data_IF_278324569414
#
_entry.id   IF_278324569414
#
_cell.length_a   1.000
_cell.length_b   1.000
_cell.length_c   1.000
_cell.angle_alpha   90.00
_cell.angle_beta   90.00
_cell.angle_gamma   90.00
#
_symmetry.space_group_name_H-M   'P 1'
#
loop_
_entity.id
_entity.type
_entity.pdbx_description
1 polymer ?
#
# COMPACT_ATOMS: atom_id res chain seq x y z
N UNK A 1 -34.27 -26.24 -10.29
CA UNK A 1 -32.56 -26.85 -9.75
C UNK A 1 -31.64 -25.54 -9.57
N UNK A 2 -31.91 -24.58 -9.16
CA UNK A 2 -30.90 -23.42 -8.69
C UNK A 2 -29.55 -23.73 -7.89
N UNK A 3 -28.57 -23.61 -8.83
CA UNK A 3 -27.17 -23.74 -8.22
C UNK A 3 -26.21 -23.77 -9.22
N UNK A 4 -25.33 -22.57 -8.29
CA UNK A 4 -23.89 -22.73 -8.79
C UNK A 4 -23.40 -21.19 -10.10
N UNK A 5 -23.83 -20.04 -9.79
CA UNK A 5 -23.42 -18.77 -10.44
C UNK A 5 -22.22 -17.98 -9.56
N UNK A 6 -21.25 -18.65 -8.69
CA UNK A 6 -20.77 -17.89 -7.71
C UNK A 6 -19.30 -18.08 -8.19
N UNK A 7 -18.86 -18.64 -9.03
CA UNK A 7 -17.22 -18.85 -9.01
C UNK A 7 -16.14 -17.64 -9.87
N UNK A 8 -17.39 -17.14 -10.86
CA UNK A 8 -17.19 -16.31 -11.84
C UNK A 8 -16.68 -14.75 -11.42
N UNK A 9 -16.72 -13.94 -10.66
CA UNK A 9 -15.99 -12.63 -9.49
C UNK A 9 -14.86 -13.59 -9.02
N UNK A 10 -14.27 -14.48 -8.17
CA UNK A 10 -13.18 -14.89 -7.12
C UNK A 10 -12.45 -15.54 -8.09
N UNK A 11 -12.90 -16.05 -9.74
CA UNK A 11 -12.00 -16.62 -10.59
C UNK A 11 -11.26 -15.46 -11.54
N UNK A 12 -12.14 -14.73 -11.53
CA UNK A 12 -11.66 -13.58 -12.25
C UNK A 12 -10.22 -13.04 -10.89
N UNK A 13 -10.73 -12.50 -9.65
CA UNK A 13 -9.51 -12.29 -9.18
C UNK A 13 -8.15 -12.84 -8.97
N UNK A 14 -8.50 -14.30 -8.98
CA UNK A 14 -7.25 -15.30 -9.03
C UNK A 14 -6.25 -15.43 -10.44
N UNK A 15 -6.80 -14.94 -11.26
CA UNK A 15 -6.07 -15.01 -12.99
C UNK A 15 -5.82 -13.16 -12.91
N UNK A 16 -5.21 -12.48 -12.01
CA UNK A 16 -5.74 -10.78 -12.29
C UNK A 16 -3.91 -10.64 -12.64
N UNK A 17 -3.45 -10.34 -13.37
CA UNK A 17 -2.31 -9.74 -13.70
C UNK A 17 -1.88 -8.67 -13.00
N UNK A 18 -0.76 -8.37 -12.52
CA UNK A 18 -0.50 -7.19 -11.79
C UNK A 18 -0.87 -5.79 -12.50
N UNK A 19 -0.63 -5.63 -13.79
CA UNK A 19 -1.15 -4.56 -14.66
C UNK A 19 -2.33 -4.38 -14.37
N UNK A 20 -3.20 -5.32 -14.66
CA UNK A 20 -4.75 -5.42 -14.34
C UNK A 20 -4.87 -4.97 -12.68
N UNK A 21 -4.44 -5.55 -11.71
CA UNK A 21 -4.60 -5.42 -10.46
C UNK A 21 -4.36 -3.29 -10.45
N UNK A 22 -3.47 -3.13 -10.52
CA UNK A 22 -2.81 -1.96 -10.93
C UNK A 22 -4.06 -0.89 -10.89
N UNK A 23 -4.39 -1.10 -12.55
CA UNK A 23 -5.35 -0.46 -13.28
C UNK A 23 -6.82 -0.54 -12.19
N UNK A 24 -7.42 -1.39 -11.25
CA UNK A 24 -8.51 -1.90 -10.74
C UNK A 24 -8.35 -0.99 -9.41
N UNK A 25 -6.87 -0.79 -8.82
CA UNK A 25 -6.79 0.06 -7.30
C UNK A 25 -6.56 1.49 -8.21
N UNK A 26 -6.33 1.80 -9.21
CA UNK A 26 -6.70 3.13 -9.85
C UNK A 26 -7.69 3.52 -9.95
N UNK A 27 -8.67 3.12 -10.63
CA UNK A 27 -10.03 2.99 -10.88
C UNK A 27 -10.95 3.14 -9.52
N UNK A 28 -10.67 2.08 -8.24
CA UNK A 28 -11.10 2.34 -7.23
C UNK A 28 -10.83 3.75 -6.39
N UNK A 29 -9.75 4.01 -6.61
CA UNK A 29 -9.20 5.52 -5.62
C UNK A 29 -10.00 6.41 -6.36
N UNK A 30 -10.25 6.41 -7.63
CA UNK A 30 -10.40 7.23 -8.98
C UNK A 30 -12.30 7.88 -8.55
N UNK A 31 -12.33 6.62 -8.30
CA UNK A 31 -14.22 6.29 -7.95
C UNK A 31 -14.42 7.14 -6.46
N UNK A 32 -13.80 6.58 -5.35
CA UNK A 32 -13.38 7.17 -4.10
C UNK A 32 -13.32 8.80 -4.12
N UNK A 33 -12.95 9.64 -4.93
CA UNK A 33 -12.56 10.70 -5.33
C UNK A 33 -13.98 11.33 -6.19
N UNK A 34 -14.31 11.05 -6.74
CA UNK A 34 -14.88 11.20 -7.49
C UNK A 34 -16.92 11.55 -6.30
N UNK A 35 -16.51 10.45 -6.44
CA UNK A 35 -17.73 9.81 -5.27
C UNK A 35 -18.07 11.08 -3.86
N UNK A 36 -16.87 11.64 -3.36
CA UNK A 36 -16.57 12.88 -2.41
C UNK A 36 -15.94 11.56 -0.89
N UNK A 37 -16.14 10.77 -1.40
CA UNK A 37 -16.60 9.80 0.02
C UNK A 37 -14.59 9.81 0.23
N UNK A 38 -13.86 10.05 -0.64
CA UNK A 38 -12.34 10.78 -0.48
C UNK A 38 -12.23 11.81 0.95
N UNK A 39 -12.87 12.73 0.78
CA UNK A 39 -12.93 14.16 1.77
C UNK A 39 -12.76 13.59 3.29
N UNK A 40 -13.68 12.43 3.27
CA UNK A 40 -14.03 12.36 4.61
C UNK A 40 -12.67 11.27 5.01
N UNK A 41 -12.64 10.20 4.34
CA UNK A 41 -11.34 9.70 4.62
C UNK A 41 -10.04 10.56 5.10
N UNK A 42 -9.95 11.65 4.11
CA UNK A 42 -8.77 12.38 4.41
C UNK A 42 -8.86 13.26 5.92
N UNK A 43 -10.14 13.51 6.16
CA UNK A 43 -10.39 14.24 7.11
C UNK A 43 -9.91 13.33 8.56
N UNK A 44 -10.14 12.08 7.75
CA UNK A 44 -10.16 10.91 9.76
C UNK A 44 -8.80 10.88 9.54
N UNK A 45 -8.23 10.87 8.77
CA UNK A 45 -6.58 10.19 9.21
C UNK A 45 -5.81 11.89 9.40
N UNK A 46 -6.32 12.69 9.01
CA UNK A 46 -5.73 14.34 8.81
C UNK A 46 -6.11 14.37 10.97
N UNK A 47 -7.00 13.46 11.04
CA UNK A 47 -7.60 14.16 12.96
C UNK A 47 -7.03 13.12 13.74
N UNK A 48 -6.41 11.83 13.10
CA UNK A 48 -5.53 10.57 13.61
C UNK A 48 -3.86 10.57 13.16
N UNK A 49 -3.14 11.42 13.49
CA UNK A 49 -1.94 11.62 12.87
C UNK A 49 -1.29 10.10 12.65
N UNK A 50 -1.57 9.05 13.50
CA UNK A 50 -0.66 7.63 13.67
C UNK A 50 -1.84 6.75 12.78
N UNK A 51 -3.03 7.28 11.95
CA UNK A 51 -3.64 6.07 11.63
C UNK A 51 -3.24 6.07 10.40
N UNK A 52 -3.00 7.05 9.48
CA UNK A 52 -1.72 6.27 8.23
C UNK A 52 -0.75 5.69 8.38
N UNK A 53 0.16 5.33 9.52
CA UNK A 53 1.30 4.90 9.83
C UNK A 53 0.54 3.14 10.07
N UNK A 54 -0.57 3.31 11.12
CA UNK A 54 -0.98 2.26 11.40
C UNK A 54 -1.75 1.22 10.28
N UNK A 55 -2.52 1.87 9.40
CA UNK A 55 -3.22 1.14 8.30
C UNK A 55 -1.49 0.89 7.32
N UNK A 56 -0.60 1.70 6.77
CA UNK A 56 0.38 0.88 6.25
C UNK A 56 1.04 0.05 6.56
N UNK A 57 1.47 0.06 7.96
CA UNK A 57 1.77 -1.34 8.76
C UNK A 57 0.96 -2.54 8.69
N UNK A 58 0.13 -2.49 8.96
CA UNK A 58 -1.30 -3.36 9.10
C UNK A 58 -1.31 -3.96 7.55
N UNK A 59 -1.45 -3.20 6.30
CA UNK A 59 -1.26 -3.80 4.98
C UNK A 59 -0.22 -4.74 4.84
N UNK A 60 1.33 -4.14 4.64
CA UNK A 60 2.28 -4.33 4.71
C UNK A 60 2.77 -6.11 5.85
N UNK A 61 2.30 -6.01 6.93
CA UNK A 61 1.89 -7.21 7.62
C UNK A 61 1.13 -8.43 6.98
N UNK A 62 -0.13 -7.76 6.20
CA UNK A 62 -1.34 -8.54 5.58
C UNK A 62 -0.57 -9.47 4.10
N UNK A 63 -0.02 -8.12 3.40
CA UNK A 63 0.78 -8.72 2.45
C UNK A 63 1.65 -9.24 2.66
N UNK A 64 2.50 -9.63 3.96
CA UNK A 64 4.19 -10.25 3.96
C UNK A 64 2.82 -12.21 4.40
N UNK A 65 2.06 -11.97 5.44
CA UNK A 65 0.79 -13.00 5.45
C UNK A 65 1.15 -13.45 4.80
N UNK A 66 0.77 -12.84 3.28
CA UNK A 66 -0.07 -13.37 2.20
C UNK A 66 0.76 -14.22 1.45
N UNK A 67 2.11 -13.75 1.96
CA UNK A 67 3.21 -14.07 1.14
C UNK A 67 3.90 -15.57 0.73
N UNK A 68 4.13 -16.05 -0.11
CA UNK A 68 4.62 -17.64 -0.16
C UNK A 68 5.71 -17.59 0.25
N UNK A 69 6.73 -16.68 0.72
CA UNK A 69 8.22 -16.64 1.08
C UNK A 69 8.01 -15.74 2.82
N UNK A 70 7.38 -16.66 3.69
CA UNK A 70 7.19 -16.01 4.56
C UNK A 70 8.10 -16.39 5.53
N UNK A 71 9.39 -16.56 5.62
CA UNK A 71 10.98 -16.54 5.87
C UNK A 71 11.92 -15.38 5.31
N UNK A 72 11.91 -15.15 6.44
CA UNK A 72 12.79 -13.75 5.43
C UNK A 72 14.67 -13.99 5.50
N UNK A 73 14.76 -15.37 5.81
CA UNK A 73 16.03 -15.64 4.97
C UNK A 73 15.85 -16.13 3.50
N UNK A 74 15.16 -15.91 2.94
CA UNK A 74 14.95 -16.64 1.59
C UNK A 74 15.00 -15.04 0.86
N UNK A 75 15.06 -14.14 1.17
CA UNK A 75 15.18 -12.69 0.84
C UNK A 75 16.24 -12.64 0.86
N UNK A 76 16.57 -11.65 -0.62
CA UNK A 76 18.07 -11.17 -0.88
C UNK A 76 18.38 -10.10 -0.15
N UNK A 77 20.01 -9.72 0.44
CA UNK A 77 19.99 -8.97 1.57
C UNK A 77 19.43 -7.45 0.96
N UNK A 78 19.60 -6.96 -0.27
CA UNK A 78 19.06 -5.97 -0.64
C UNK A 78 17.29 -5.75 -0.44
N UNK A 79 16.80 -6.65 -0.23
CA UNK A 79 15.36 -6.65 -0.52
C UNK A 79 15.24 -6.45 0.98
N UNK A 80 15.27 -7.10 1.70
CA UNK A 80 15.37 -6.79 3.18
C UNK A 80 15.85 -5.49 3.86
N UNK A 81 16.72 -5.07 3.22
CA UNK A 81 17.51 -3.37 3.86
C UNK A 81 16.26 -2.87 2.88
N UNK A 82 16.06 -3.07 1.46
CA UNK A 82 15.39 -1.88 1.07
C UNK A 82 13.86 -2.19 2.16
N UNK A 83 12.96 -3.06 2.30
CA UNK A 83 11.88 -3.35 3.28
C UNK A 83 12.46 -2.47 4.59
N UNK A 84 13.19 -2.76 4.98
CA UNK A 84 13.66 -2.33 6.26
C UNK A 84 13.89 -0.27 6.17
N UNK A 85 14.31 0.23 5.06
CA UNK A 85 14.73 1.89 4.95
C UNK A 85 12.66 2.17 4.59
N UNK A 86 12.29 1.61 4.03
CA UNK A 86 10.78 1.48 3.41
C UNK A 86 10.24 1.69 5.69
N UNK A 87 9.95 0.41 6.17
CA UNK A 87 9.32 1.01 7.38
C UNK A 87 10.31 2.25 8.29
N UNK A 88 11.73 2.00 7.96
CA UNK A 88 11.74 3.82 8.86
C UNK A 88 11.90 4.75 8.08
N UNK A 89 11.54 4.87 7.03
CA UNK A 89 10.85 6.47 6.52
C UNK A 89 9.56 6.65 6.94
N UNK A 90 8.67 5.38 6.70
CA UNK A 90 7.08 5.40 7.45
C UNK A 90 6.99 5.55 8.66
N UNK A 91 7.96 5.38 9.68
CA UNK A 91 8.34 5.80 11.06
C UNK A 91 8.58 7.11 11.11
N UNK A 92 9.78 7.94 10.28
CA UNK A 92 10.45 9.44 10.51
C UNK A 92 9.52 10.06 9.75
N UNK A 93 8.35 9.49 8.56
CA UNK A 93 6.72 10.43 8.48
C UNK A 93 6.11 10.96 9.29
N UNK A 94 5.98 9.75 10.53
CA UNK A 94 4.71 9.40 10.82
C UNK A 94 5.56 10.37 12.75
N UNK A 95 6.77 10.03 12.72
CA UNK A 95 7.90 10.17 13.87
C UNK A 95 8.20 11.86 14.07
N UNK A 96 8.73 12.46 12.96
CA UNK A 96 9.79 13.59 12.69
C UNK A 96 8.63 14.16 11.68
N UNK A 97 8.65 15.00 12.22
CA UNK A 97 7.87 16.89 11.67
C UNK A 97 8.62 17.37 10.27
N UNK A 98 9.95 17.43 10.77
CA UNK A 98 11.05 17.56 9.58
C UNK A 98 10.46 16.90 8.38
N UNK A 99 10.71 15.47 8.70
CA UNK A 99 10.58 14.67 7.34
C UNK A 99 8.77 14.89 6.69
N UNK A 100 8.29 15.21 7.42
CA UNK A 100 6.24 15.07 6.78
C UNK A 100 6.73 16.35 6.42
N UNK A 101 7.09 17.62 6.93
CA UNK A 101 7.03 18.82 5.98
C UNK A 101 7.55 19.08 5.03
N UNK A 102 9.21 18.17 4.83
CA UNK A 102 9.83 18.01 3.53
C UNK A 102 9.05 16.91 2.18
N UNK A 103 8.39 16.12 2.97
CA UNK A 103 7.35 15.26 1.73
C UNK A 103 6.45 16.76 1.13
N UNK A 104 5.68 17.19 2.30
CA UNK A 104 4.40 17.95 1.78
C UNK A 104 5.11 19.24 1.04
N UNK A 105 6.69 19.65 1.57
CA UNK A 105 6.78 21.10 0.94
C UNK A 105 7.41 20.98 -0.53
N UNK A 106 7.95 19.36 -0.82
CA UNK A 106 8.82 19.02 -2.27
C UNK A 106 7.76 18.09 -3.12
N UNK A 107 6.33 18.14 -3.14
CA UNK A 107 5.17 17.55 -3.71
C UNK A 107 4.83 18.08 -4.93
N UNK A 108 4.72 17.39 -6.09
CA UNK A 108 4.75 16.38 -6.01
C UNK A 108 5.30 15.66 -5.91
N UNK A 109 7.35 15.46 -6.31
CA UNK A 109 8.30 14.60 -6.28
C UNK A 109 8.15 13.59 -5.11
N UNK A 110 8.34 14.35 -4.16
CA UNK A 110 9.16 13.28 -3.12
C UNK A 110 7.45 12.67 -2.64
N UNK A 111 6.16 12.83 -2.83
CA UNK A 111 5.24 12.01 -2.80
C UNK A 111 5.44 10.93 -3.88
N UNK A 112 5.41 11.16 -4.55
CA UNK A 112 5.61 10.66 -5.62
C UNK A 112 6.58 9.26 -5.45
N UNK A 113 8.28 9.69 -5.12
CA UNK A 113 9.10 9.08 -4.34
C UNK A 113 8.36 8.15 -3.37
N UNK A 114 8.09 8.19 -2.27
CA UNK A 114 7.65 7.39 -1.59
C UNK A 114 6.54 6.32 -1.88
N UNK A 115 5.66 7.11 -2.69
CA UNK A 115 4.39 6.14 -3.18
C UNK A 115 5.64 4.91 -4.00
N UNK A 116 6.47 5.01 -4.92
CA UNK A 116 6.76 3.81 -5.63
C UNK A 116 7.54 3.33 -4.50
N UNK A 117 8.29 4.07 -3.73
CA UNK A 117 8.79 3.17 -2.52
C UNK A 117 7.73 2.08 -1.95
N UNK A 118 6.90 2.49 -1.64
CA UNK A 118 5.58 1.44 -1.06
C UNK A 118 5.22 0.52 -1.68
N UNK A 119 5.04 0.48 -2.85
CA UNK A 119 4.73 0.01 -4.36
C UNK A 119 5.78 -1.02 -4.10
N UNK A 120 7.17 -0.74 -4.32
CA UNK A 120 8.36 -1.52 -4.69
C UNK A 120 8.53 -2.80 -3.15
N UNK A 121 8.11 -2.07 -2.11
CA UNK A 121 8.24 -3.08 -0.74
C UNK A 121 7.16 -4.12 -0.87
N UNK A 122 5.93 -3.60 -1.17
CA UNK A 122 4.48 -4.10 -1.47
C UNK A 122 5.47 -5.47 -2.29
N UNK A 123 5.25 -5.18 -3.60
CA UNK A 123 5.97 -6.53 -4.74
C UNK A 123 7.22 -7.24 -4.10
N UNK A 124 8.17 -6.86 -2.89
CA UNK A 124 8.99 -7.46 -2.63
C UNK A 124 8.44 -8.77 -1.82
N UNK A 125 7.67 -8.04 -0.70
CA UNK A 125 7.39 -8.65 0.20
C UNK A 125 6.13 -9.78 -0.31
N UNK A 126 5.26 -9.11 -1.15
CA UNK A 126 4.26 -9.94 -1.74
C UNK A 126 4.40 -11.22 -2.97
N UNK A 127 5.60 -11.29 -3.04
CA UNK A 127 6.35 -12.43 -3.36
C UNK A 127 5.85 -13.80 -3.15
#
# INVERSE_FOLDING_TARGET
MSSYRRSSLWQAFSNLNVVTAFAMILFAISGLIMTGLAGSIINVLETHQFAPLMVSVFALMVVFASSGTRDVRYYHPAETAFVGVTVVVMFAHAFLTQVSEFIISNNPISGAAVFVLLIATSAIVGR
#
